data_IF_279049103287
#
_entry.id   IF_279049103287
#
_cell.length_a   1.000
_cell.length_b   1.000
_cell.length_c   1.000
_cell.angle_alpha   90.00
_cell.angle_beta   90.00
_cell.angle_gamma   90.00
#
_symmetry.space_group_name_H-M   'P 1'
#
loop_
_entity.id
_entity.type
_entity.pdbx_description
1 polymer ?
#
# COMPACT_ATOMS: atom_id res chain seq x y z
N UNK A 1 -30.16 9.81 68.46
CA UNK A 1 -31.39 9.93 67.64
C UNK A 1 -30.77 8.63 66.41
N UNK A 2 -31.36 7.65 66.47
CA UNK A 2 -31.26 6.52 65.67
C UNK A 2 -32.17 6.59 64.75
N UNK A 3 -31.66 6.24 63.63
CA UNK A 3 -32.71 5.85 62.38
C UNK A 3 -32.97 4.43 61.97
N UNK A 4 -34.14 4.24 62.82
CA UNK A 4 -34.80 2.98 62.52
C UNK A 4 -35.32 2.98 60.98
N UNK A 5 -34.33 2.67 60.08
CA UNK A 5 -35.28 1.93 58.99
C UNK A 5 -35.95 0.86 59.16
N UNK A 6 -37.23 0.96 58.67
CA UNK A 6 -38.13 -0.22 58.59
C UNK A 6 -38.17 -1.12 57.28
N UNK A 7 -37.64 -2.36 57.95
CA UNK A 7 -37.53 -3.43 56.45
C UNK A 7 -38.87 -3.01 55.92
N UNK A 8 -38.62 -2.64 54.57
CA UNK A 8 -39.24 -2.85 53.37
C UNK A 8 -40.06 -4.11 53.58
N UNK A 9 -41.13 -4.70 53.26
CA UNK A 9 -41.80 -5.36 53.55
C UNK A 9 -42.49 -6.16 52.00
N UNK A 10 -41.26 -6.57 51.37
CA UNK A 10 -41.49 -7.29 50.09
C UNK A 10 -43.28 -8.22 49.84
N UNK A 11 -43.48 -7.74 49.24
CA UNK A 11 -44.85 -8.05 48.47
C UNK A 11 -44.74 -9.83 48.18
N UNK A 12 -45.67 -10.76 48.91
CA UNK A 12 -45.22 -11.64 48.66
C UNK A 12 -45.53 -12.17 46.97
N UNK A 13 -46.06 -11.30 46.05
CA UNK A 13 -45.94 -11.66 44.83
C UNK A 13 -44.66 -10.96 44.07
N UNK A 14 -43.86 -10.76 44.85
CA UNK A 14 -42.29 -10.18 44.53
C UNK A 14 -41.65 -11.11 45.17
N UNK A 15 -41.75 -11.69 46.42
CA UNK A 15 -41.09 -12.78 46.47
C UNK A 15 -41.31 -14.16 45.46
N UNK A 16 -42.77 -14.30 45.25
CA UNK A 16 -43.14 -15.57 44.44
C UNK A 16 -42.53 -14.94 42.80
N UNK A 17 -42.56 -13.99 42.48
CA UNK A 17 -42.04 -13.79 41.25
C UNK A 17 -40.33 -14.19 40.94
N UNK A 18 -39.60 -13.57 42.23
CA UNK A 18 -38.55 -14.01 42.39
C UNK A 18 -38.27 -15.41 42.18
N UNK A 19 -38.51 -15.83 42.98
CA UNK A 19 -38.73 -17.59 43.20
C UNK A 19 -38.88 -18.03 41.73
N UNK A 20 -39.98 -18.07 41.20
CA UNK A 20 -40.11 -18.04 40.04
C UNK A 20 -39.35 -17.57 38.86
N UNK A 21 -38.12 -16.51 38.84
CA UNK A 21 -37.12 -16.61 38.02
C UNK A 21 -35.99 -17.17 38.48
N UNK A 22 -35.77 -17.99 39.85
CA UNK A 22 -34.87 -18.79 40.42
C UNK A 22 -35.07 -19.89 39.82
N UNK A 23 -36.50 -20.40 39.93
CA UNK A 23 -37.13 -22.00 39.10
C UNK A 23 -37.31 -22.14 37.79
N UNK A 24 -37.31 -20.89 36.97
CA UNK A 24 -37.64 -20.64 35.37
C UNK A 24 -36.45 -21.40 34.91
N UNK A 25 -37.15 -22.20 33.50
CA UNK A 25 -36.30 -22.93 32.34
C UNK A 25 -35.63 -21.50 31.26
N UNK A 26 -34.56 -21.62 30.97
CA UNK A 26 -34.37 -20.70 30.03
C UNK A 26 -35.13 -21.63 28.68
N UNK A 27 -36.16 -20.32 28.08
CA UNK A 27 -36.88 -20.70 26.72
C UNK A 27 -35.91 -20.23 25.67
N UNK A 28 -35.34 -21.01 24.94
CA UNK A 28 -34.66 -20.42 23.44
C UNK A 28 -35.99 -20.12 22.78
N UNK A 29 -35.72 -18.75 22.34
CA UNK A 29 -36.90 -18.55 21.78
C UNK A 29 -36.77 -18.64 20.09
N UNK A 30 -35.74 -18.59 19.58
CA UNK A 30 -35.52 -19.35 18.42
C UNK A 30 -33.82 -19.93 18.32
N UNK A 31 -33.96 -20.79 18.32
CA UNK A 31 -32.70 -22.02 17.65
C UNK A 31 -33.32 -23.34 17.63
N UNK A 32 -33.63 -23.64 16.64
CA UNK A 32 -33.89 -24.89 15.91
C UNK A 32 -33.02 -25.71 15.64
N UNK A 33 -32.97 -27.35 15.49
CA UNK A 33 -31.91 -27.66 15.48
C UNK A 33 -30.79 -27.71 13.96
N UNK A 34 -31.23 -27.11 13.25
CA UNK A 34 -30.06 -26.99 11.86
C UNK A 34 -29.94 -25.49 11.72
N UNK A 35 -29.13 -25.20 13.37
CA UNK A 35 -28.73 -23.49 13.43
C UNK A 35 -27.91 -23.21 12.37
N UNK A 36 -27.82 -22.12 11.79
CA UNK A 36 -27.12 -21.53 10.96
C UNK A 36 -26.21 -19.98 11.48
N UNK A 37 -24.81 -20.82 10.94
CA UNK A 37 -24.25 -18.99 11.80
C UNK A 37 -24.31 -17.64 11.45
N UNK A 38 -25.17 -17.98 10.59
CA UNK A 38 -25.54 -16.23 9.51
C UNK A 38 -27.20 -16.09 10.81
N UNK A 39 -27.74 -16.84 11.52
CA UNK A 39 -29.05 -16.45 12.20
C UNK A 39 -28.65 -15.95 13.64
N UNK A 40 -29.24 -15.30 13.65
CA UNK A 40 -28.83 -14.88 15.35
C UNK A 40 -30.04 -15.93 16.37
N UNK A 41 -29.18 -16.07 17.23
CA UNK A 41 -29.40 -17.27 18.35
C UNK A 41 -29.98 -16.63 19.95
N UNK A 42 -31.11 -16.42 20.24
CA UNK A 42 -32.03 -15.58 20.83
C UNK A 42 -32.14 -15.92 22.28
N UNK A 43 -32.03 -15.82 23.56
CA UNK A 43 -32.36 -17.01 24.28
C UNK A 43 -32.62 -15.81 25.49
N UNK A 44 -33.97 -15.89 25.64
CA UNK A 44 -34.51 -15.34 26.96
C UNK A 44 -33.73 -16.25 28.09
N UNK A 45 -33.52 -14.99 29.05
CA UNK A 45 -32.92 -15.02 30.13
C UNK A 45 -34.30 -15.16 31.73
N UNK A 46 -34.30 -16.07 32.53
CA UNK A 46 -35.21 -16.03 33.53
C UNK A 46 -35.42 -14.51 34.26
N UNK A 47 -34.29 -14.22 34.50
CA UNK A 47 -34.26 -12.50 35.06
C UNK A 47 -34.80 -11.63 34.43
N UNK A 48 -36.21 -11.46 34.88
CA UNK A 48 -36.97 -10.77 34.04
C UNK A 48 -37.39 -10.44 32.81
N UNK A 49 -37.41 -12.04 32.30
CA UNK A 49 -37.58 -12.60 30.80
C UNK A 49 -36.44 -11.55 29.84
N UNK A 50 -35.11 -11.59 30.14
CA UNK A 50 -34.54 -10.91 29.41
C UNK A 50 -33.72 -11.52 28.11
N UNK A 51 -33.76 -10.80 26.72
CA UNK A 51 -33.65 -11.19 25.65
C UNK A 51 -31.74 -11.22 25.98
N UNK A 52 -31.22 -12.09 25.92
CA UNK A 52 -29.51 -12.01 25.25
C UNK A 52 -29.19 -12.61 24.03
N UNK A 53 -28.53 -12.02 23.30
CA UNK A 53 -27.87 -12.58 22.17
C UNK A 53 -26.75 -13.57 22.36
N UNK A 54 -26.78 -14.47 21.94
CA UNK A 54 -25.80 -15.40 22.52
C UNK A 54 -24.78 -15.96 21.04
N UNK A 55 -25.08 -15.27 19.88
CA UNK A 55 -24.98 -15.31 18.75
C UNK A 55 -23.11 -15.31 18.61
N UNK A 56 -22.71 -14.45 19.74
CA UNK A 56 -21.39 -13.81 19.37
C UNK A 56 -20.27 -14.92 20.03
N UNK A 57 -20.86 -15.37 21.31
CA UNK A 57 -20.06 -16.16 22.20
C UNK A 57 -19.77 -17.41 21.44
N UNK A 58 -21.40 -18.06 20.59
CA UNK A 58 -21.10 -19.40 19.58
C UNK A 58 -20.44 -19.22 18.50
N UNK A 59 -20.12 -18.34 17.72
CA UNK A 59 -19.51 -17.66 16.40
C UNK A 59 -17.94 -17.92 16.77
N UNK A 60 -17.76 -17.00 17.79
CA UNK A 60 -16.26 -16.97 18.73
C UNK A 60 -15.40 -18.30 19.21
N UNK A 61 -16.43 -19.47 19.93
CA UNK A 61 -16.13 -20.99 19.82
C UNK A 61 -16.29 -21.66 19.18
N UNK A 62 -16.90 -21.14 17.89
CA UNK A 62 -16.71 -21.62 16.43
C UNK A 62 -15.57 -21.60 15.80
N UNK A 63 -15.02 -20.16 16.25
CA UNK A 63 -13.64 -19.67 15.49
C UNK A 63 -12.59 -20.10 16.17
N UNK A 64 -12.40 -20.29 17.61
CA UNK A 64 -11.52 -21.28 17.99
C UNK A 64 -11.14 -22.59 17.65
N UNK A 65 -12.25 -23.41 17.33
CA UNK A 65 -12.25 -24.74 16.49
C UNK A 65 -11.61 -24.62 15.09
N UNK A 66 -12.06 -23.90 14.33
CA UNK A 66 -12.37 -23.69 12.86
C UNK A 66 -12.42 -22.12 12.13
N UNK A 67 -11.50 -21.55 11.53
CA UNK A 67 -12.19 -20.54 10.69
C UNK A 67 -13.24 -20.36 9.85
N UNK A 68 -13.94 -19.72 10.46
CA UNK A 68 -15.08 -20.14 9.50
C UNK A 68 -14.84 -19.46 8.38
N UNK A 69 -13.94 -18.64 8.04
CA UNK A 69 -13.63 -18.01 6.74
C UNK A 69 -11.91 -18.11 6.52
N UNK A 70 -11.44 -17.89 5.07
CA UNK A 70 -10.09 -17.58 5.01
C UNK A 70 -9.71 -16.19 4.84
N UNK A 71 -9.42 -15.65 6.07
CA UNK A 71 -8.65 -14.57 6.64
C UNK A 71 -7.40 -14.53 6.74
N UNK A 72 -6.70 -13.30 6.10
CA UNK A 72 -5.30 -12.73 6.08
C UNK A 72 -4.71 -11.86 5.46
N UNK A 73 -3.72 -11.03 5.99
CA UNK A 73 -2.66 -10.76 4.41
C UNK A 73 -1.53 -10.84 4.61
N UNK A 74 -1.61 -12.03 3.40
CA UNK A 74 -0.08 -12.38 3.32
C UNK A 74 0.74 -11.46 2.20
N UNK A 75 1.89 -11.01 2.96
CA UNK A 75 2.82 -10.30 2.25
C UNK A 75 4.25 -11.25 1.57
N UNK A 76 4.39 -10.68 0.59
CA UNK A 76 5.59 -11.48 -0.56
C UNK A 76 6.42 -10.34 -0.49
N UNK A 77 7.63 -11.02 -0.90
CA UNK A 77 8.98 -10.25 -1.27
C UNK A 77 9.54 -11.21 -2.91
N UNK A 78 8.78 -11.46 -3.48
CA UNK A 78 8.48 -12.10 -4.86
C UNK A 78 7.69 -12.37 -5.84
N UNK A 79 7.65 -11.78 -6.76
CA UNK A 79 6.13 -11.92 -7.32
C UNK A 79 6.01 -13.34 -7.80
N UNK A 80 6.66 -14.17 -8.26
CA UNK A 80 6.83 -15.49 -8.88
C UNK A 80 5.30 -15.97 -7.46
N UNK A 81 6.06 -15.59 -5.99
CA UNK A 81 5.27 -15.98 -5.12
C UNK A 81 3.55 -15.32 -5.02
N UNK A 82 3.76 -14.11 -5.33
CA UNK A 82 2.28 -13.98 -5.80
C UNK A 82 1.32 -14.01 -6.50
N UNK A 83 2.11 -14.43 -7.90
CA UNK A 83 1.32 -15.31 -8.77
C UNK A 83 1.02 -16.38 -8.45
N UNK A 84 1.64 -17.51 -7.83
CA UNK A 84 1.22 -18.44 -7.37
C UNK A 84 -0.03 -18.77 -6.17
N UNK A 85 0.03 -17.59 -4.94
CA UNK A 85 -0.81 -17.17 -4.59
C UNK A 85 -2.27 -17.02 -5.39
N UNK A 86 -2.12 -15.92 -6.02
CA UNK A 86 -3.18 -15.41 -6.68
C UNK A 86 -3.94 -16.71 -7.73
N UNK A 87 -3.12 -17.37 -8.66
CA UNK A 87 -3.56 -18.73 -8.77
C UNK A 87 -4.07 -19.87 -7.90
N UNK A 88 -3.86 -19.69 -7.02
CA UNK A 88 -4.27 -20.68 -5.90
C UNK A 88 -5.54 -20.73 -5.25
N UNK A 89 -5.98 -19.10 -5.20
CA UNK A 89 -6.84 -18.53 -4.48
C UNK A 89 -7.68 -17.95 -5.02
N UNK A 90 -7.77 -17.39 -6.66
CA UNK A 90 -8.34 -16.60 -7.62
C UNK A 90 -9.85 -17.65 -7.88
N UNK A 91 -10.96 -16.92 -7.44
CA UNK A 91 -12.22 -16.80 -8.36
C UNK A 91 -12.78 -16.32 -9.35
N UNK A 92 -13.87 -16.29 -9.30
CA UNK A 92 -14.30 -15.43 -10.86
C UNK A 92 -14.61 -13.66 -10.22
N UNK A 93 -14.39 -13.77 -8.84
CA UNK A 93 -15.03 -12.22 -8.48
C UNK A 93 -13.67 -11.50 -7.58
N UNK A 94 -12.19 -12.17 -8.20
CA UNK A 94 -11.36 -11.56 -7.63
C UNK A 94 -10.65 -10.55 -8.77
N UNK A 95 -9.66 -9.67 -7.61
CA UNK A 95 -9.20 -8.52 -7.88
C UNK A 95 -8.00 -8.18 -8.12
N UNK A 96 -7.23 -7.25 -8.85
CA UNK A 96 -5.70 -7.30 -8.61
C UNK A 96 -5.52 -5.76 -8.98
N UNK A 97 -5.23 -5.26 -7.84
CA UNK A 97 -4.47 -3.71 -7.81
C UNK A 97 -3.35 -3.11 -8.14
N UNK A 98 -3.25 -2.18 -8.75
CA UNK A 98 -1.97 -2.06 -8.90
C UNK A 98 -1.97 -0.41 -8.11
N UNK A 99 -1.01 -0.16 -7.45
CA UNK A 99 -0.51 1.45 -7.02
C UNK A 99 1.02 1.81 -7.65
N UNK A 100 0.60 2.58 -8.79
CA UNK A 100 1.57 2.80 -9.42
C UNK A 100 2.41 4.32 -8.72
N UNK A 101 2.65 3.76 -7.50
CA UNK A 101 3.38 4.82 -6.46
C UNK A 101 4.84 4.81 -6.65
N UNK A 102 5.59 5.75 -7.45
CA UNK A 102 6.83 5.70 -7.71
C UNK A 102 7.70 5.91 -6.32
N UNK A 103 7.19 6.21 -5.14
CA UNK A 103 7.84 6.04 -3.97
C UNK A 103 7.81 4.77 -3.11
N UNK A 104 7.23 3.96 -3.75
CA UNK A 104 6.13 2.60 -2.42
C UNK A 104 5.24 2.08 -3.93
N UNK A 105 5.63 1.21 -4.90
CA UNK A 105 4.96 0.54 -6.00
C UNK A 105 4.91 -0.39 -5.20
N UNK A 106 3.51 -0.95 -5.48
CA UNK A 106 2.91 -1.79 -4.83
C UNK A 106 1.90 -2.99 -5.24
N UNK A 107 1.78 -3.91 -5.75
CA UNK A 107 0.29 -4.97 -5.71
C UNK A 107 -0.21 -5.75 -4.71
N UNK A 108 -1.63 -5.45 -5.08
CA UNK A 108 -2.24 -6.13 -3.70
C UNK A 108 -3.40 -7.11 -4.46
N UNK A 109 -3.03 -8.11 -3.98
CA UNK A 109 -4.40 -9.29 -4.46
C UNK A 109 -5.67 -9.35 -4.00
N UNK A 110 -6.92 -9.36 -4.10
CA UNK A 110 -8.45 -9.77 -3.08
C UNK A 110 -8.80 -10.70 -3.61
N UNK A 111 -8.80 -12.15 -3.02
CA UNK A 111 -9.20 -13.20 -3.35
C UNK A 111 -11.08 -13.22 -3.32
N UNK A 112 -11.43 -12.73 -2.20
CA UNK A 112 -12.78 -12.45 -2.05
C UNK A 112 -13.30 -11.05 -2.18
N UNK A 113 -13.30 -10.93 -3.39
CA UNK A 113 -13.56 -9.33 -3.93
C UNK A 113 -15.03 -8.89 -4.32
N UNK A 114 -15.67 -8.10 -4.27
CA UNK A 114 -17.06 -7.98 -4.21
C UNK A 114 -17.56 -8.75 -5.79
N UNK A 115 -18.31 -8.90 -6.29
CA UNK A 115 -19.05 -9.08 -7.67
C UNK A 115 -19.43 -7.85 -8.25
N UNK A 116 -19.57 -7.93 -9.56
CA UNK A 116 -19.42 -6.70 -10.22
C UNK A 116 -21.66 -6.60 -10.30
N UNK A 117 -22.07 -5.42 -10.17
CA UNK A 117 -22.75 -4.84 -9.82
C UNK A 117 -23.82 -4.14 -9.06
N UNK A 118 -24.54 -2.99 -9.34
CA UNK A 118 -25.22 -2.20 -8.21
C UNK A 118 -25.44 -2.86 -6.72
N UNK A 119 -25.28 -2.27 -5.74
CA UNK A 119 -25.97 -2.82 -4.27
C UNK A 119 -27.29 -3.29 -4.16
N UNK A 120 -27.22 -4.05 -4.00
CA UNK A 120 -29.12 -4.59 -3.46
C UNK A 120 -29.07 -4.20 -2.02
N UNK A 121 -29.83 -2.97 -1.71
CA UNK A 121 -30.35 -2.35 -0.67
C UNK A 121 -31.87 -3.44 -0.30
N UNK A 122 -32.60 -3.84 -1.06
CA UNK A 122 -33.67 -4.39 -1.02
C UNK A 122 -33.71 -5.89 0.01
N UNK A 123 -33.43 -6.77 0.13
CA UNK A 123 -32.93 -7.63 0.09
C UNK A 123 -32.59 -7.65 1.98
N UNK A 124 -33.37 -8.36 2.98
CA UNK A 124 -33.39 -8.19 4.30
C UNK A 124 -32.19 -9.45 4.57
N UNK A 125 -31.42 -10.15 3.87
CA UNK A 125 -30.70 -10.97 4.39
C UNK A 125 -29.20 -10.77 3.74
N UNK A 126 -29.04 -9.36 3.01
CA UNK A 126 -27.99 -8.64 3.00
C UNK A 126 -27.76 -8.37 1.36
N UNK A 127 -26.74 -8.27 0.87
CA UNK A 127 -26.48 -7.95 -0.65
C UNK A 127 -25.56 -9.18 -0.89
N UNK A 128 -26.34 -10.42 -1.97
CA UNK A 128 -25.33 -11.43 -2.31
C UNK A 128 -24.08 -11.08 -3.20
N UNK A 129 -23.88 -10.06 -3.66
CA UNK A 129 -22.36 -9.66 -4.04
C UNK A 129 -21.40 -8.95 -3.65
N UNK A 130 -22.34 -8.85 -2.21
CA UNK A 130 -21.21 -8.17 -1.33
C UNK A 130 -20.36 -9.76 -0.50
N UNK A 131 -18.87 -9.36 -0.84
CA UNK A 131 -17.55 -10.25 -0.22
C UNK A 131 -17.15 -9.16 0.80
N UNK A 132 -16.28 -10.20 1.61
CA UNK A 132 -15.63 -9.62 3.06
C UNK A 132 -14.28 -9.18 2.50
N UNK A 133 -13.52 -9.44 1.40
CA UNK A 133 -12.77 -8.78 1.15
C UNK A 133 -10.87 -8.67 2.21
N UNK A 134 -11.48 -10.00 3.13
CA UNK A 134 -10.28 -10.41 4.16
C UNK A 134 -9.22 -11.03 3.65
N UNK A 135 -9.28 -12.03 2.40
CA UNK A 135 -8.48 -12.55 2.13
C UNK A 135 -7.28 -11.84 1.07
N UNK A 136 -6.42 -11.35 1.65
CA UNK A 136 -5.87 -10.48 0.59
C UNK A 136 -3.93 -10.97 0.64
N UNK A 137 -3.44 -10.56 -0.69
CA UNK A 137 -1.81 -11.11 -0.75
C UNK A 137 -1.52 -9.43 -1.56
N UNK A 138 -0.39 -8.99 -0.66
CA UNK A 138 0.66 -8.02 -0.94
C UNK A 138 1.83 -7.96 -1.44
N UNK A 139 2.16 -7.67 -2.76
CA UNK A 139 3.55 -7.61 -2.92
C UNK A 139 4.51 -6.29 -3.24
N UNK A 140 5.33 -5.75 -2.03
CA UNK A 140 5.58 -4.58 -2.28
C UNK A 140 6.66 -5.17 -3.19
N UNK A 141 7.08 -3.95 -3.82
CA UNK A 141 8.27 -3.66 -5.15
C UNK A 141 9.70 -3.80 -4.33
N UNK A 142 10.66 -3.91 -4.13
CA UNK A 142 11.78 -3.79 -4.00
C UNK A 142 12.41 -2.55 -4.35
N UNK A 143 12.89 -1.62 -4.05
CA UNK A 143 13.10 -0.35 -5.10
C UNK A 143 14.21 -0.69 -4.92
N UNK A 144 15.01 -0.45 -6.00
CA UNK A 144 16.96 -0.18 -5.90
C UNK A 144 16.98 0.52 -5.47
N UNK A 145 18.52 0.89 -4.56
CA UNK A 145 19.21 1.43 -4.00
C UNK A 145 19.64 2.51 -5.07
N UNK A 146 20.06 2.16 -6.36
CA UNK A 146 20.19 3.19 -7.30
C UNK A 146 18.77 4.60 -6.72
N UNK A 147 17.44 4.03 -7.36
CA UNK A 147 16.19 4.35 -7.71
C UNK A 147 15.69 5.37 -6.53
N UNK A 148 16.24 4.78 -5.09
CA UNK A 148 16.04 6.05 -3.63
C UNK A 148 17.08 6.98 -3.80
N UNK A 149 18.53 6.63 -4.08
CA UNK A 149 19.54 7.70 -4.07
C UNK A 149 19.12 8.74 -5.05
N UNK A 150 18.94 8.16 -6.75
CA UNK A 150 18.76 9.35 -7.80
C UNK A 150 17.26 9.98 -6.98
N UNK A 151 16.08 9.51 -6.41
CA UNK A 151 14.90 9.87 -5.57
C UNK A 151 15.44 11.18 -4.93
N UNK A 152 15.79 11.06 -4.03
CA UNK A 152 16.47 12.04 -3.16
C UNK A 152 17.30 12.62 -3.04
N UNK A 153 17.91 12.89 -4.28
CA UNK A 153 18.52 14.40 -5.14
C UNK A 153 17.45 15.12 -5.79
N UNK A 154 16.78 14.29 -7.04
CA UNK A 154 15.28 14.43 -7.86
C UNK A 154 14.18 16.36 -6.96
N UNK A 155 14.37 16.85 -7.25
CA UNK A 155 14.01 18.19 -7.44
C UNK A 155 14.22 19.13 -6.03
N UNK A 156 15.86 18.80 -5.56
CA UNK A 156 16.48 19.76 -4.39
C UNK A 156 17.58 20.42 -5.21
N UNK A 157 17.45 21.61 -4.72
CA UNK A 157 19.36 22.12 -5.36
C UNK A 157 20.29 21.43 -4.29
N UNK A 158 20.97 21.04 -4.90
CA UNK A 158 22.47 20.75 -4.75
C UNK A 158 23.53 21.80 -4.76
N UNK A 159 24.32 21.77 -3.78
CA UNK A 159 25.46 22.81 -3.70
C UNK A 159 26.51 21.80 -4.96
N UNK A 160 27.45 22.96 -5.86
CA UNK A 160 28.25 21.87 -6.79
C UNK A 160 29.43 20.74 -6.13
N UNK A 161 29.95 20.99 -4.38
CA UNK A 161 30.48 19.80 -4.44
C UNK A 161 29.54 18.87 -4.35
N UNK A 162 28.67 19.19 -3.64
CA UNK A 162 27.81 17.75 -3.12
C UNK A 162 27.21 17.07 -4.44
N UNK A 163 26.80 17.70 -5.68
CA UNK A 163 26.65 17.32 -6.88
C UNK A 163 27.76 16.13 -7.50
N UNK A 164 29.18 16.97 -7.19
CA UNK A 164 30.19 16.27 -8.13
C UNK A 164 30.43 14.73 -7.00
N UNK A 165 30.40 14.97 -5.60
CA UNK A 165 30.48 13.95 -4.77
C UNK A 165 29.14 12.72 -5.09
N UNK A 166 28.53 13.14 -5.54
CA UNK A 166 26.70 12.25 -5.49
C UNK A 166 27.18 11.54 -7.26
N UNK A 167 27.51 12.39 -8.02
CA UNK A 167 27.58 11.86 -9.61
C UNK A 167 28.94 10.71 -9.29
N UNK A 168 29.94 11.19 -8.88
CA UNK A 168 31.20 10.38 -8.48
C UNK A 168 30.57 8.86 -8.19
N UNK A 169 30.02 8.72 -6.95
CA UNK A 169 29.27 8.19 -5.94
C UNK A 169 28.37 7.50 -6.75
N UNK A 170 27.38 7.92 -7.80
CA UNK A 170 26.64 6.61 -8.95
C UNK A 170 26.97 6.93 -10.40
N UNK A 171 28.60 6.93 -10.50
CA UNK A 171 28.95 7.08 -11.31
C UNK A 171 28.80 5.60 -12.39
N UNK A 172 28.59 4.43 -11.63
CA UNK A 172 27.99 3.47 -12.26
C UNK A 172 26.90 2.94 -12.91
N UNK A 173 25.75 4.07 -12.29
CA UNK A 173 24.56 4.11 -12.69
C UNK A 173 24.17 4.96 -14.40
N UNK A 174 25.25 5.57 -14.32
CA UNK A 174 25.54 6.55 -15.94
C UNK A 174 26.23 5.86 -16.70
N UNK A 175 25.43 4.89 -17.84
CA UNK A 175 26.18 4.91 -18.62
C UNK A 175 26.18 6.28 -19.81
N UNK A 176 27.28 5.72 -20.51
CA UNK A 176 27.99 6.54 -21.97
C UNK A 176 27.29 6.13 -22.60
N UNK A 177 26.55 7.11 -23.67
CA UNK A 177 25.69 7.05 -24.88
C UNK A 177 26.92 6.02 -25.78
N UNK A 178 26.03 5.72 -27.06
CA UNK A 178 26.97 4.29 -28.09
C UNK A 178 27.50 5.51 -28.75
N UNK A 179 28.76 5.18 -29.58
CA UNK A 179 29.76 5.83 -30.04
C UNK A 179 28.82 6.60 -31.52
N UNK A 180 27.54 6.07 -32.02
CA UNK A 180 26.57 6.16 -32.95
C UNK A 180 26.10 8.00 -32.47
N UNK A 181 25.52 7.59 -31.24
CA UNK A 181 24.89 8.48 -30.62
C UNK A 181 25.59 9.67 -30.01
N UNK A 182 26.95 9.63 -30.27
CA UNK A 182 27.64 10.89 -29.78
C UNK A 182 28.56 11.36 -31.37
N UNK A 183 28.40 10.66 -31.84
CA UNK A 183 28.92 11.10 -33.30
C UNK A 183 27.63 11.95 -34.07
N UNK A 184 26.27 12.00 -33.23
CA UNK A 184 25.69 12.89 -34.31
C UNK A 184 24.75 12.44 -35.47
N UNK A 185 25.15 11.40 -35.99
CA UNK A 185 24.78 11.07 -37.39
C UNK A 185 23.94 9.90 -37.72
N UNK A 186 22.79 9.69 -38.20
CA UNK A 186 21.81 8.94 -39.08
C UNK A 186 22.32 8.36 -39.75
N UNK A 187 22.31 6.86 -39.51
CA UNK A 187 23.07 5.62 -40.31
C UNK A 187 21.99 4.46 -40.85
N UNK A 188 22.02 3.68 -41.45
CA UNK A 188 21.26 2.58 -41.87
C UNK A 188 22.05 1.78 -40.61
N UNK A 189 23.21 1.75 -40.69
CA UNK A 189 23.45 0.58 -39.90
C UNK A 189 23.19 0.79 -38.39
N UNK A 190 22.54 1.87 -37.60
CA UNK A 190 22.93 1.81 -36.34
C UNK A 190 21.30 1.50 -35.97
N UNK A 191 20.81 1.07 -35.07
CA UNK A 191 19.38 0.67 -33.97
C UNK A 191 18.58 1.26 -34.07
N UNK A 192 17.18 1.44 -34.77
CA UNK A 192 16.12 2.12 -34.93
C UNK A 192 16.10 2.97 -33.50
N UNK A 193 16.49 2.64 -32.64
CA UNK A 193 16.48 3.53 -30.89
C UNK A 193 17.59 4.27 -30.74
N UNK A 194 18.90 4.29 -31.52
CA UNK A 194 19.97 4.95 -31.56
C UNK A 194 19.35 6.66 -32.56
N UNK A 195 19.15 5.94 -33.47
CA UNK A 195 18.88 7.61 -34.72
C UNK A 195 17.34 8.01 -34.12
N UNK A 196 16.69 7.68 -33.70
CA UNK A 196 15.74 7.75 -32.74
C UNK A 196 16.14 9.40 -31.77
N UNK A 197 17.24 8.35 -30.79
CA UNK A 197 17.70 9.33 -29.91
C UNK A 197 19.03 10.27 -30.79
N UNK A 198 19.12 10.44 -31.71
CA UNK A 198 20.23 11.31 -32.33
C UNK A 198 19.10 12.22 -32.98
N UNK A 199 18.11 11.86 -33.60
CA UNK A 199 16.62 12.92 -34.20
C UNK A 199 16.38 13.55 -32.90
N UNK A 200 15.84 13.35 -31.87
CA UNK A 200 15.45 13.65 -30.44
C UNK A 200 16.76 14.88 -29.88
N UNK A 201 18.07 14.69 -30.05
CA UNK A 201 19.31 15.71 -29.69
C UNK A 201 19.50 16.47 -30.91
N UNK A 202 19.16 16.11 -31.81
CA UNK A 202 19.26 17.22 -32.96
C UNK A 202 18.01 18.58 -32.71
N UNK A 203 17.29 17.94 -32.79
CA UNK A 203 15.65 18.36 -32.19
C UNK A 203 15.78 19.55 -31.14
N UNK A 204 16.68 19.02 -30.64
CA UNK A 204 16.84 19.90 -29.22
C UNK A 204 18.29 21.16 -28.96
N UNK A 205 18.65 20.82 -30.36
CA UNK A 205 20.16 21.47 -30.69
C UNK A 205 20.93 21.15 -29.62
N UNK A 206 20.84 19.91 -28.90
CA UNK A 206 21.94 19.09 -27.68
C UNK A 206 23.12 18.52 -28.12
N UNK A 207 23.84 18.05 -26.78
CA UNK A 207 24.54 16.77 -27.15
C UNK A 207 23.89 15.78 -25.94
N UNK A 208 24.23 14.19 -26.46
CA UNK A 208 24.12 13.85 -25.06
C UNK A 208 25.60 13.97 -24.29
N UNK A 209 25.16 13.94 -22.42
CA UNK A 209 26.78 14.25 -21.89
C UNK A 209 27.17 12.88 -21.64
N UNK A 210 28.58 12.87 -21.53
CA UNK A 210 28.90 11.50 -21.07
C UNK A 210 29.64 11.53 -19.25
N UNK A 211 29.37 10.43 -18.75
CA UNK A 211 30.05 10.50 -17.46
C UNK A 211 31.05 11.27 -17.34
N UNK A 212 32.20 11.42 -18.21
CA UNK A 212 33.32 12.09 -18.14
C UNK A 212 32.63 14.00 -18.37
N UNK A 213 32.02 14.28 -19.08
CA UNK A 213 31.43 15.49 -19.39
C UNK A 213 30.79 16.05 -18.61
N UNK A 214 29.64 14.66 -17.44
CA UNK A 214 29.22 15.28 -16.30
C UNK A 214 30.04 15.64 -14.80
N UNK A 215 31.24 15.28 -14.58
CA UNK A 215 32.33 15.30 -14.21
C UNK A 215 33.15 16.20 -13.90
N UNK A 216 32.96 16.80 -15.28
CA UNK A 216 34.07 18.37 -15.50
C UNK A 216 33.09 19.52 -15.76
N UNK A 217 31.68 19.02 -16.09
CA UNK A 217 30.36 19.81 -15.49
C UNK A 217 30.53 20.11 -13.98
N UNK A 218 30.69 19.71 -13.46
CA UNK A 218 30.61 18.89 -11.95
C UNK A 218 32.12 19.92 -11.02
N UNK A 219 33.10 19.71 -11.85
CA UNK A 219 34.58 20.54 -11.62
C UNK A 219 34.69 21.81 -11.74
N UNK A 220 33.77 21.90 -13.25
CA UNK A 220 34.22 23.28 -13.49
C UNK A 220 32.79 23.58 -14.35
N UNK A 221 31.73 23.97 -13.70
CA UNK A 221 30.49 24.84 -13.60
C UNK A 221 30.79 25.86 -14.50
N UNK A 222 31.11 26.33 -15.88
CA UNK A 222 31.20 27.62 -16.54
C UNK A 222 30.22 27.72 -17.14
N UNK A 223 28.91 28.33 -16.45
CA UNK A 223 27.44 28.95 -17.47
C UNK A 223 28.26 29.72 -18.22
N UNK A 224 28.06 29.63 -19.64
CA UNK A 224 28.27 30.35 -20.79
C UNK A 224 27.10 31.31 -20.83
N UNK A 225 26.47 32.24 -19.58
CA UNK A 225 25.92 33.06 -20.13
C UNK A 225 26.25 33.88 -21.47
N UNK A 226 25.94 34.39 -22.08
CA UNK A 226 25.54 35.45 -23.19
C UNK A 226 26.23 36.94 -22.45
N UNK A 227 26.95 36.51 -22.06
CA UNK A 227 27.30 38.48 -21.18
C UNK A 227 29.00 38.05 -20.55
N UNK A 228 29.38 38.92 -21.06
CA UNK A 228 31.23 38.62 -21.14
C UNK A 228 31.40 38.20 -19.78
N UNK A 229 31.74 37.47 -19.23
CA UNK A 229 32.07 37.14 -17.82
C UNK A 229 32.27 35.18 -17.50
N UNK A 230 33.91 34.97 -17.58
CA UNK A 230 34.24 33.65 -17.35
C UNK A 230 34.52 33.75 -15.79
N UNK A 231 33.81 32.67 -15.02
CA UNK A 231 34.58 32.68 -13.61
C UNK A 231 35.29 31.55 -13.79
N UNK A 232 36.37 31.33 -13.31
CA UNK A 232 36.75 29.80 -13.04
C UNK A 232 37.09 29.42 -12.06
N UNK A 233 36.83 28.68 -11.01
CA UNK A 233 36.89 28.24 -9.52
C UNK A 233 37.78 26.73 -9.40
N UNK A 234 39.31 26.62 -8.94
CA UNK A 234 39.91 25.77 -8.92
C UNK A 234 39.45 24.78 -7.96
N UNK A 235 39.50 23.74 -7.52
CA UNK A 235 39.29 23.04 -6.35
C UNK A 235 40.23 22.41 -5.10
N UNK A 236 41.52 22.75 -5.87
CA UNK A 236 42.71 21.85 -5.15
C UNK A 236 43.34 23.08 -4.42
N UNK A 237 43.02 24.46 -4.84
CA UNK A 237 43.68 25.85 -4.02
C UNK A 237 42.69 26.75 -3.84
N UNK A 238 41.13 26.38 -4.13
CA UNK A 238 40.33 26.92 -3.26
C UNK A 238 40.38 28.62 -4.04
N UNK A 239 41.15 28.99 -4.76
CA UNK A 239 41.30 30.33 -5.66
C UNK A 239 40.24 30.34 -6.65
N UNK A 240 39.60 31.30 -7.09
CA UNK A 240 38.68 32.07 -7.71
C UNK A 240 39.49 32.70 -8.35
N UNK A 241 39.61 32.91 -10.08
CA UNK A 241 39.77 33.77 -11.01
C UNK A 241 38.72 34.28 -11.62
N UNK A 242 38.40 35.87 -11.51
CA UNK A 242 37.65 36.49 -12.57
C UNK A 242 38.19 36.90 -13.50
N UNK A 243 38.02 36.81 -14.85
CA UNK A 243 38.73 37.26 -15.92
C UNK A 243 37.36 37.91 -16.50
N UNK A 244 37.57 39.40 -17.19
CA UNK A 244 37.36 40.32 -18.01
C UNK A 244 37.42 40.14 -19.35
N UNK A 245 36.62 40.33 -20.07
CA UNK A 245 36.94 40.21 -21.63
C UNK A 245 36.35 41.15 -22.27
#
# INVERSE_FOLDING_TARGET
>A
MADTQFPVLENPAETMRDVMSDLMHHTIVDADPEWNPSAADLITVPEKRKVVDVSTYRREALEFMKPARRKGTARFADLASLIAWANRFKGDSSALFAKPDMTAPALTCIADYHAAGPVDVTTPTGDASARHCHHRAVYDFPLSDEWKAWMQVSGTGLDKDELGEFIEAQAKDIMDPTPAVLKGTTSDKNQPWENRLIETAQKIEGRFGQLAQLLAMSRQFQVFETSDLKVATNRDTGEAEIQFL
#
